data_IF_074278121763
#
_entry.id   IF_074278121763
#
_cell.length_a   1.000
_cell.length_b   1.000
_cell.length_c   1.000
_cell.angle_alpha   90.00
_cell.angle_beta   90.00
_cell.angle_gamma   90.00
#
_symmetry.space_group_name_H-M   'P 1'
#
loop_
_entity.id
_entity.type
_entity.pdbx_description
1 polymer ?
#
# COMPACT_ATOMS: atom_id res chain seq x y z
N UNK A 1 -9.98 7.87 7.29
CA UNK A 1 -10.29 6.92 8.23
C UNK A 1 -10.89 6.97 9.95
N UNK A 2 -11.48 6.16 10.62
CA UNK A 2 -12.46 6.41 11.78
C UNK A 2 -11.70 5.83 12.90
N UNK A 3 -10.42 6.54 12.74
CA UNK A 3 -9.48 6.15 14.38
C UNK A 3 -7.75 7.07 14.07
N UNK A 4 -7.61 6.87 15.25
CA UNK A 4 -6.08 8.02 15.41
C UNK A 4 -5.54 6.62 14.98
N UNK A 5 -4.51 7.31 13.63
CA UNK A 5 -2.99 7.10 13.42
C UNK A 5 -1.93 7.95 13.96
N UNK A 6 -0.80 6.70 14.33
CA UNK A 6 0.16 7.16 14.87
C UNK A 6 1.32 7.28 13.51
N UNK A 7 1.24 8.70 13.38
CA UNK A 7 2.07 8.22 11.97
C UNK A 7 3.66 8.38 12.33
N UNK A 8 4.51 7.32 12.41
CA UNK A 8 6.15 7.39 12.59
C UNK A 8 7.20 7.37 11.64
N UNK A 9 7.23 7.49 10.34
CA UNK A 9 7.77 7.58 9.22
C UNK A 9 7.12 8.20 7.82
N UNK A 10 7.95 8.56 7.12
CA UNK A 10 7.69 9.17 5.92
C UNK A 10 8.84 8.28 4.66
N UNK A 11 8.58 8.23 3.92
CA UNK A 11 9.37 6.96 2.72
C UNK A 11 8.99 7.58 1.08
N UNK A 12 9.78 8.17 0.23
CA UNK A 12 9.72 8.52 -0.84
C UNK A 12 10.88 7.77 -1.57
N UNK A 13 10.25 7.13 -3.03
CA UNK A 13 11.11 6.22 -3.65
C UNK A 13 10.75 6.19 -5.25
N UNK A 14 11.72 6.56 -6.02
CA UNK A 14 12.00 6.58 -7.23
C UNK A 14 12.12 5.63 -8.00
N UNK A 15 11.02 5.02 -9.20
CA UNK A 15 11.24 3.74 -9.94
C UNK A 15 11.54 3.92 -11.47
N UNK A 16 11.86 3.41 -12.01
CA UNK A 16 11.78 3.11 -13.66
C UNK A 16 10.53 2.40 -13.78
N UNK A 17 10.43 2.15 -15.29
CA UNK A 17 8.59 1.96 -15.99
C UNK A 17 9.85 0.35 -15.63
N UNK A 18 8.57 -0.74 -15.53
CA UNK A 18 8.70 -2.21 -15.48
C UNK A 18 9.48 -2.46 -13.95
N UNK A 19 10.06 -1.70 -13.20
CA UNK A 19 9.96 -1.98 -11.78
C UNK A 19 9.06 -2.49 -10.89
N UNK A 20 9.03 -3.88 -10.37
CA UNK A 20 8.27 -4.43 -9.69
C UNK A 20 8.50 -4.82 -7.82
N UNK A 21 8.08 -4.38 -7.24
CA UNK A 21 8.59 -4.49 -5.75
C UNK A 21 7.44 -4.69 -4.65
N UNK A 22 7.49 -5.84 -4.14
CA UNK A 22 6.86 -6.97 -3.56
C UNK A 22 6.60 -8.22 -3.36
N UNK A 23 5.76 -8.94 -2.87
CA UNK A 23 4.81 -8.00 -1.79
C UNK A 23 5.75 -8.38 -0.55
N UNK A 24 5.47 -7.13 -0.15
CA UNK A 24 5.97 -6.88 1.65
C UNK A 24 4.67 -6.75 2.33
N UNK A 25 5.22 -7.59 3.43
CA UNK A 25 4.43 -7.43 4.90
C UNK A 25 5.18 -7.47 6.48
N UNK A 26 4.44 -6.56 7.10
CA UNK A 26 5.30 -7.12 8.93
C UNK A 26 4.19 -7.74 9.76
N UNK A 27 5.03 -8.21 10.37
CA UNK A 27 3.71 -8.76 11.55
C UNK A 27 4.41 -8.23 12.86
N UNK A 28 3.12 -8.70 14.03
CA UNK A 28 3.42 -8.19 15.39
C UNK A 28 4.79 -8.56 15.71
N UNK A 29 5.67 -7.68 16.69
CA UNK A 29 5.25 -6.60 16.88
C UNK A 29 5.61 -5.17 16.45
N UNK A 30 5.79 -5.46 14.94
CA UNK A 30 6.31 -4.22 13.95
C UNK A 30 5.61 -4.15 12.54
N UNK A 31 4.02 -4.38 13.06
CA UNK A 31 2.89 -4.24 11.90
C UNK A 31 3.07 -2.78 11.82
N UNK A 32 3.01 -2.35 10.27
CA UNK A 32 2.63 -1.29 10.54
C UNK A 32 1.82 -1.06 9.14
N UNK A 33 0.87 0.10 9.11
CA UNK A 33 0.04 0.47 8.06
C UNK A 33 0.54 1.37 7.32
N UNK A 34 0.20 1.53 6.04
CA UNK A 34 0.94 2.25 4.78
C UNK A 34 -0.02 2.85 4.04
N UNK A 35 0.49 4.06 4.16
CA UNK A 35 -0.59 5.23 3.52
C UNK A 35 0.24 5.65 2.07
N UNK A 36 0.25 5.29 1.15
CA UNK A 36 0.77 5.03 -0.45
C UNK A 36 -0.01 6.99 -1.09
N UNK A 37 0.92 7.20 -2.28
CA UNK A 37 0.92 8.19 -3.19
C UNK A 37 1.38 8.09 -4.00
N UNK A 38 1.17 8.81 -5.44
CA UNK A 38 2.47 9.37 -6.59
C UNK A 38 2.17 10.63 -6.42
N UNK A 39 3.39 10.57 -6.43
CA UNK A 39 3.88 12.62 -6.49
C UNK A 39 3.87 12.85 -8.30
N UNK A 40 4.98 12.01 -9.02
CA UNK A 40 5.17 11.93 -10.39
C UNK A 40 5.09 10.61 -11.19
N UNK A 41 4.08 10.13 -12.38
CA UNK A 41 3.93 9.57 -13.25
C UNK A 41 2.81 8.48 -12.75
N UNK A 42 2.91 7.48 -12.80
CA UNK A 42 2.01 6.56 -12.38
C UNK A 42 2.55 4.74 -12.00
N UNK A 43 1.71 4.23 -10.86
CA UNK A 43 1.95 2.93 -10.26
C UNK A 43 0.44 2.13 -10.63
N UNK A 44 0.62 0.97 -10.56
CA UNK A 44 -0.64 -0.40 -10.52
C UNK A 44 0.00 -0.32 -8.95
N UNK A 45 -0.72 0.10 -7.85
CA UNK A 45 -0.25 -0.83 -6.93
C UNK A 45 -1.78 -1.73 -6.10
N UNK A 46 -0.77 -3.20 -5.98
CA UNK A 46 -1.80 -4.54 -5.79
C UNK A 46 -1.85 -4.44 -4.32
N UNK A 47 -2.50 -4.66 -3.49
CA UNK A 47 -2.81 -5.16 -2.29
C UNK A 47 -3.55 -6.54 -1.90
N UNK A 48 -2.65 -7.45 -1.61
CA UNK A 48 -3.25 -8.78 -1.06
C UNK A 48 -3.88 -9.30 -0.04
N UNK A 49 -5.09 -10.00 0.40
CA UNK A 49 -5.23 -10.59 1.69
C UNK A 49 -4.66 -11.42 2.21
N UNK A 50 -3.46 -11.86 2.93
CA UNK A 50 -2.48 -12.81 3.25
C UNK A 50 -2.89 -13.11 4.39
N UNK A 51 -4.35 -12.83 5.30
CA UNK A 51 -4.69 -13.24 6.39
C UNK A 51 -5.57 -14.36 6.35
N UNK A 52 -4.72 -15.57 6.88
CA UNK A 52 -5.36 -16.91 6.77
C UNK A 52 -6.68 -17.39 7.56
N UNK A 53 -7.12 -16.49 8.79
CA UNK A 53 -8.80 -16.11 8.61
C UNK A 53 -9.49 -15.40 8.04
N UNK A 54 -9.28 -14.51 7.25
CA UNK A 54 -9.68 -13.90 6.29
C UNK A 54 -10.76 -14.43 5.52
N UNK A 55 -12.27 -14.20 5.10
CA UNK A 55 -13.40 -14.62 3.91
C UNK A 55 -12.79 -14.08 2.45
N UNK A 56 -11.95 -13.41 2.38
CA UNK A 56 -11.32 -12.44 1.20
C UNK A 56 -9.51 -13.71 0.90
N UNK A 57 -9.58 -14.08 1.72
CA UNK A 57 -7.77 -14.68 1.54
C UNK A 57 -7.50 -15.17 0.39
N UNK A 58 -6.51 -14.55 -0.09
CA UNK A 58 -6.16 -14.65 -1.14
C UNK A 58 -6.61 -13.45 -2.37
N UNK A 59 -7.74 -13.05 -2.00
CA UNK A 59 -7.74 -12.42 -3.21
C UNK A 59 -7.16 -10.86 -2.71
N UNK A 60 -7.66 -9.81 -3.96
CA UNK A 60 -6.62 -8.21 -3.96
C UNK A 60 -7.50 -7.30 -4.29
N UNK A 61 -7.11 -6.40 -4.49
CA UNK A 61 -7.33 -4.80 -4.80
C UNK A 61 -6.14 -4.17 -5.48
N UNK A 62 -6.25 -4.07 -6.58
CA UNK A 62 -5.42 -3.46 -7.48
C UNK A 62 -6.17 -1.44 -8.01
N UNK A 63 -5.04 -0.75 -7.86
CA UNK A 63 -5.66 0.94 -7.92
C UNK A 63 -4.46 1.43 -8.92
N UNK A 64 -4.92 2.10 -9.60
CA UNK A 64 -4.15 3.00 -10.47
C UNK A 64 -3.86 4.03 -9.37
N UNK A 65 -2.71 4.28 -9.10
CA UNK A 65 -2.16 5.94 -8.56
C UNK A 65 -1.65 6.72 -9.18
N UNK A 66 -1.76 7.55 -9.54
CA UNK A 66 -1.26 8.86 -10.88
C UNK A 66 -1.02 10.05 -10.03
N UNK A 67 0.33 10.51 -11.01
CA UNK A 67 0.21 12.06 -10.53
C UNK A 67 -1.19 13.38 -10.78
N UNK A 68 -1.94 12.65 -11.81
CA UNK A 68 -2.88 13.47 -11.98
C UNK A 68 -4.44 12.89 -11.34
N UNK A 69 -4.39 11.76 -11.01
CA UNK A 69 -5.82 11.52 -9.90
C UNK A 69 -5.70 11.82 -8.83
N UNK A 70 -4.31 11.73 -8.31
CA UNK A 70 -4.02 11.94 -6.71
C UNK A 70 -4.85 11.23 -5.94
N UNK A 71 -4.86 10.34 -5.92
CA UNK A 71 -5.18 9.10 -5.41
C UNK A 71 -4.71 8.78 -4.48
N UNK A 72 -4.82 7.95 -3.04
CA UNK A 72 -3.91 7.68 -2.00
C UNK A 72 -4.70 6.18 -1.66
N UNK A 73 -4.39 5.21 -1.53
CA UNK A 73 -4.14 3.75 -1.13
C UNK A 73 -3.71 3.78 0.96
N UNK A 74 -4.94 3.74 1.04
CA UNK A 74 -4.48 3.27 2.77
C UNK A 74 -4.75 1.59 2.93
N UNK A 75 -3.54 0.99 3.19
CA UNK A 75 -3.25 -0.29 4.14
C UNK A 75 -2.88 -0.49 5.03
N UNK A 76 -4.11 -1.07 5.95
CA UNK A 76 -3.96 -1.73 7.10
C UNK A 76 -2.80 -2.07 7.80
N UNK A 77 -2.84 -2.41 8.99
CA UNK A 77 -2.42 -3.42 9.53
C UNK A 77 -2.81 -4.78 9.56
#
# INVERSE_FOLDING_TARGET
VGYQVNFIQDNESKSSKGVLRGLHYQLEPYSQAKLLRVIEGSVLDVTVDIRKSSPTFGQHVAVELTEKNKHQLFVPH
#
